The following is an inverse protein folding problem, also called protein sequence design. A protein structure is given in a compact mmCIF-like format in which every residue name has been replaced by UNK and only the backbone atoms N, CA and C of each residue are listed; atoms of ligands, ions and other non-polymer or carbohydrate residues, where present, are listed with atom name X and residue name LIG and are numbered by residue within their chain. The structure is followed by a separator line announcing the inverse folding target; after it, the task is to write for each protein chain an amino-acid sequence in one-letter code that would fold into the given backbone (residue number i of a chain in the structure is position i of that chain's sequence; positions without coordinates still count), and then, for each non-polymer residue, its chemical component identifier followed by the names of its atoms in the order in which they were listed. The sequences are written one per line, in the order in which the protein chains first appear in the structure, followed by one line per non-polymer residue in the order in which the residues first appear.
data_IF_465102736559
#
_entry.id   IF_465102736559
#
_cell.length_a   1.000
_cell.length_b   1.000
_cell.length_c   1.000
_cell.angle_alpha   90.00
_cell.angle_beta   90.00
_cell.angle_gamma   90.00
#
_symmetry.space_group_name_H-M   'P 1'
#
loop_
_entity.id
_entity.type
_entity.pdbx_description
1 polymer ?
#
# COMPACT_ATOMS: atom_id res chain seq x y z
N UNK A 1 14.42 -53.24 -21.02
CA UNK A 1 12.99 -53.13 -20.46
C UNK A 1 13.11 -51.87 -19.50
N UNK A 2 12.77 -50.70 -19.74
CA UNK A 2 13.30 -49.25 -18.68
C UNK A 2 11.71 -49.31 -18.58
N UNK A 3 11.69 -49.60 -17.08
CA UNK A 3 10.17 -49.30 -16.20
C UNK A 3 10.28 -47.85 -15.97
N UNK A 4 9.48 -47.17 -16.28
CA UNK A 4 9.01 -45.94 -16.21
C UNK A 4 8.46 -46.07 -14.91
N UNK A 5 9.29 -45.21 -14.08
CA UNK A 5 8.63 -44.51 -12.98
C UNK A 5 7.79 -43.81 -12.32
N UNK A 6 6.27 -44.09 -11.86
CA UNK A 6 5.32 -42.75 -12.00
C UNK A 6 5.58 -41.93 -10.60
N UNK A 7 5.67 -40.82 -10.29
CA UNK A 7 5.71 -40.31 -9.11
C UNK A 7 4.57 -40.48 -8.56
N UNK A 8 4.82 -40.52 -7.14
CA UNK A 8 3.40 -40.98 -6.04
C UNK A 8 2.77 -39.85 -5.87
N UNK A 9 1.53 -39.69 -5.54
CA UNK A 9 0.84 -38.85 -4.95
C UNK A 9 0.94 -37.98 -4.07
N UNK A 10 1.75 -38.90 -2.91
CA UNK A 10 2.15 -38.26 -1.72
C UNK A 10 3.41 -38.88 -1.25
N UNK A 11 4.54 -38.55 -0.56
CA UNK A 11 5.62 -39.18 -0.48
C UNK A 11 5.22 -39.64 0.86
N UNK A 12 5.87 -40.95 1.00
CA UNK A 12 6.07 -42.12 1.97
C UNK A 12 6.20 -41.62 3.43
N UNK A 13 6.60 -40.29 4.31
CA UNK A 13 7.15 -39.60 5.10
C UNK A 13 6.00 -38.65 5.18
N UNK A 14 4.93 -38.31 4.53
CA UNK A 14 4.64 -37.03 4.53
C UNK A 14 3.51 -37.06 6.00
N UNK A 15 3.03 -38.16 7.00
CA UNK A 15 2.95 -37.98 8.05
C UNK A 15 3.56 -37.77 9.24
N UNK A 16 5.28 -37.63 8.92
CA UNK A 16 5.76 -37.48 9.82
C UNK A 16 6.80 -36.74 9.53
N UNK A 17 6.70 -35.56 8.69
CA UNK A 17 7.35 -34.40 8.27
C UNK A 17 6.19 -33.24 8.17
N UNK A 18 6.84 -32.73 9.97
CA UNK A 18 5.90 -31.02 10.16
C UNK A 18 7.49 -30.36 9.51
N UNK A 19 7.03 -29.51 8.41
CA UNK A 19 7.24 -28.39 8.32
C UNK A 19 7.45 -27.24 8.98
N UNK A 20 8.76 -27.22 9.27
CA UNK A 20 8.45 -26.13 10.16
C UNK A 20 9.36 -25.02 9.57
N UNK A 21 8.76 -23.62 9.60
CA UNK A 21 8.88 -22.18 9.00
C UNK A 21 10.12 -21.81 10.18
N UNK A 22 11.14 -21.81 9.67
CA UNK A 22 12.31 -20.98 11.01
C UNK A 22 12.39 -20.27 11.20
N UNK A 23 11.79 -19.03 10.20
CA UNK A 23 11.42 -17.48 10.24
C UNK A 23 10.19 -17.15 10.53
N UNK A 24 10.42 -16.15 11.70
CA UNK A 24 9.74 -15.23 12.42
C UNK A 24 9.00 -14.58 11.28
N UNK A 25 7.54 -14.42 10.98
CA UNK A 25 6.68 -13.90 10.18
C UNK A 25 7.20 -12.18 10.27
N UNK A 26 7.42 -11.65 9.64
CA UNK A 26 7.61 -10.20 9.07
C UNK A 26 6.05 -9.89 8.70
N UNK A 27 5.68 -8.70 9.19
CA UNK A 27 4.06 -8.22 8.39
C UNK A 27 4.83 -6.69 8.15
N UNK A 28 4.88 -6.62 6.77
CA UNK A 28 5.12 -5.28 6.40
C UNK A 28 4.00 -4.06 6.67
N UNK A 29 4.65 -3.23 7.55
CA UNK A 29 3.48 -2.48 8.28
C UNK A 29 4.03 -0.74 7.28
N UNK A 30 3.26 -0.40 6.67
CA UNK A 30 3.25 1.21 6.32
C UNK A 30 3.52 2.06 7.35
N UNK A 31 4.16 2.56 7.70
CA UNK A 31 4.20 4.01 8.55
C UNK A 31 4.09 4.96 8.31
N UNK A 32 3.49 5.42 6.46
CA UNK A 32 3.33 6.42 6.32
C UNK A 32 1.85 6.04 6.48
N UNK A 33 0.78 7.95 7.07
CA UNK A 33 -0.44 7.74 7.79
C UNK A 33 -1.47 7.70 6.60
N UNK A 34 -1.30 7.38 5.32
CA UNK A 34 -2.26 7.02 4.22
C UNK A 34 -1.43 6.56 3.10
N UNK A 35 -1.86 5.24 2.31
CA UNK A 35 -1.84 5.32 0.69
C UNK A 35 -1.85 6.45 0.16
N UNK A 36 -0.67 6.77 -0.68
CA UNK A 36 -1.24 8.37 -1.97
C UNK A 36 -2.01 7.92 -3.03
N UNK A 37 -2.69 8.66 -3.50
CA UNK A 37 -3.35 8.47 -4.72
C UNK A 37 -2.31 8.58 -5.99
N UNK A 38 -2.94 7.57 -7.12
CA UNK A 38 -1.86 7.08 -8.01
C UNK A 38 -1.81 8.22 -9.09
N UNK A 39 -2.58 9.37 -8.93
CA UNK A 39 -2.86 10.23 -9.95
C UNK A 39 -1.47 11.30 -10.10
N UNK A 40 -0.74 12.03 -9.48
CA UNK A 40 0.24 12.76 -9.24
C UNK A 40 1.60 11.85 -9.33
N UNK A 41 2.31 12.51 -10.44
CA UNK A 41 3.67 12.02 -10.55
C UNK A 41 4.25 11.77 -9.30
N UNK A 42 3.93 13.26 -8.99
CA UNK A 42 5.08 12.96 -7.62
C UNK A 42 4.95 12.31 -6.21
N UNK A 43 3.37 11.72 -6.28
CA UNK A 43 2.86 10.53 -5.68
C UNK A 43 3.39 9.11 -6.11
N UNK A 44 3.29 8.82 -7.61
CA UNK A 44 3.30 7.95 -8.44
C UNK A 44 4.62 6.65 -7.79
N UNK A 45 5.56 6.80 -7.57
CA UNK A 45 6.81 6.17 -6.86
C UNK A 45 6.69 5.65 -5.78
N UNK A 46 5.89 6.62 -4.48
CA UNK A 46 5.58 6.28 -3.13
C UNK A 46 4.15 5.28 -2.94
N UNK A 47 3.76 5.29 -3.97
CA UNK A 47 2.17 4.64 -4.27
C UNK A 47 2.68 3.18 -4.59
N UNK A 48 2.93 3.06 -6.18
CA UNK A 48 3.61 1.82 -6.62
C UNK A 48 4.71 1.55 -5.39
N UNK A 49 5.87 1.97 -4.60
CA UNK A 49 6.26 1.41 -3.26
C UNK A 49 5.76 0.81 -2.03
N UNK A 50 4.18 1.40 -2.03
CA UNK A 50 3.62 0.93 -0.89
C UNK A 50 2.98 -0.69 -1.42
N UNK A 51 2.13 -0.45 -2.64
CA UNK A 51 1.24 -1.04 -3.18
C UNK A 51 2.60 -2.71 -3.35
N UNK A 52 3.37 -2.49 -3.69
CA UNK A 52 4.21 -3.60 -3.97
C UNK A 52 4.51 -3.94 -2.70
N UNK A 53 4.78 -3.43 -1.65
CA UNK A 53 5.43 -3.89 -0.32
C UNK A 53 4.41 -4.58 0.36
N UNK A 54 2.61 -4.05 0.29
CA UNK A 54 1.38 -4.94 0.58
C UNK A 54 0.97 -6.24 0.28
N UNK A 55 1.55 -5.71 -1.21
CA UNK A 55 0.38 -7.56 -1.94
C UNK A 55 2.05 -8.20 -2.85
N UNK A 56 3.20 -8.10 -2.82
CA UNK A 56 4.04 -8.53 -3.43
C UNK A 56 4.85 -9.24 -2.06
N UNK A 57 4.68 -10.48 -1.88
CA UNK A 57 5.91 -11.48 -0.88
C UNK A 57 6.98 -10.94 -1.38
N UNK A 58 7.66 -10.46 -0.76
CA UNK A 58 9.42 -9.99 -0.49
C UNK A 58 10.48 -10.42 0.25
N UNK A 59 11.49 -10.97 0.29
CA UNK A 59 12.25 -11.09 1.06
C UNK A 59 13.59 -10.26 1.39
N UNK A 60 13.65 -9.26 0.00
CA UNK A 60 14.50 -8.29 0.37
C UNK A 60 13.95 -6.99 -0.18
N UNK A 61 14.18 -5.70 -0.38
CA UNK A 61 13.46 -4.69 -1.53
C UNK A 61 14.14 -4.64 -2.87
N UNK A 62 15.07 -5.56 -2.83
CA UNK A 62 15.95 -6.09 -4.57
C UNK A 62 15.14 -6.89 -5.11
N UNK A 63 13.80 -7.81 -4.46
CA UNK A 63 12.67 -8.36 -4.95
C UNK A 63 11.62 -7.65 -5.50
N UNK A 64 11.31 -6.36 -4.85
CA UNK A 64 10.53 -5.47 -5.14
C UNK A 64 10.60 -4.17 -6.22
N UNK A 65 11.74 -3.93 -6.39
CA UNK A 65 12.77 -2.80 -7.30
C UNK A 65 13.77 -3.21 -7.64
N UNK A 66 14.40 -3.58 -8.81
CA UNK A 66 15.85 -3.61 -9.45
C UNK A 66 16.28 -2.20 -9.18
N UNK A 67 17.75 -1.80 -8.39
CA UNK A 67 18.43 -0.81 -8.57
C UNK A 67 18.75 0.11 -9.78
N UNK A 68 18.06 -0.53 -11.17
CA UNK A 68 18.13 0.06 -12.54
C UNK A 68 16.99 0.25 -12.99
N UNK A 69 15.61 0.58 -12.24
CA UNK A 69 13.80 0.49 -12.53
C UNK A 69 13.58 1.66 -11.46
N UNK A 70 12.63 1.79 -12.14
CA UNK A 70 11.53 2.77 -10.81
C UNK A 70 10.73 1.86 -10.43
N UNK A 71 9.49 2.53 -9.26
CA UNK A 71 8.75 1.43 -7.99
C UNK A 71 7.59 1.71 -9.22
N UNK A 72 7.51 2.51 -10.15
CA UNK A 72 6.09 2.30 -10.80
C UNK A 72 6.07 1.65 -11.96
N UNK A 73 7.76 1.35 -12.47
CA UNK A 73 8.15 0.33 -13.39
C UNK A 73 7.90 -1.05 -13.05
N UNK A 74 8.43 -0.89 -11.98
CA UNK A 74 8.69 -2.26 -11.13
C UNK A 74 6.97 -3.02 -10.54
N UNK A 75 6.04 -2.08 -10.23
CA UNK A 75 4.77 -2.40 -10.07
C UNK A 75 3.79 -2.95 -11.39
N UNK A 76 4.28 -2.27 -12.75
CA UNK A 76 3.59 -2.79 -14.04
C UNK A 76 3.94 -4.23 -14.27
N UNK A 77 5.32 -4.75 -13.95
CA UNK A 77 6.06 -6.04 -14.19
C UNK A 77 5.48 -7.29 -13.10
N UNK A 78 5.05 -6.47 -11.87
CA UNK A 78 4.36 -7.11 -11.21
C UNK A 78 2.96 -7.50 -10.53
N UNK A 79 2.37 -6.75 -11.47
CA UNK A 79 0.62 -6.44 -11.67
C UNK A 79 0.03 -7.79 -12.17
N UNK A 80 0.92 -8.22 -13.39
CA UNK A 80 0.10 -9.69 -13.95
C UNK A 80 0.42 -11.27 -13.22
N UNK A 81 1.37 -10.82 -12.21
CA UNK A 81 1.44 -11.95 -10.82
C UNK A 81 1.12 -12.09 -9.64
N UNK A 82 0.28 -10.36 -9.23
CA UNK A 82 -0.53 -10.50 -8.26
C UNK A 82 -1.85 -10.97 -8.61
N UNK A 83 -2.23 -11.61 -7.35
CA UNK A 83 -3.68 -12.50 -7.38
C UNK A 83 -4.85 -11.95 -7.71
N UNK A 84 -6.05 -12.09 -8.51
CA UNK A 84 -7.31 -11.25 -8.77
C UNK A 84 -7.86 -10.76 -7.78
N UNK A 85 -7.78 -11.31 -6.67
CA UNK A 85 -8.43 -10.82 -5.32
C UNK A 85 -7.74 -9.41 -4.88
N UNK A 86 -6.05 -9.44 -4.74
CA UNK A 86 -5.56 -8.45 -4.62
C UNK A 86 -5.33 -7.97 -5.48
N UNK A 87 -5.71 -7.71 -6.77
CA UNK A 87 -5.60 -6.71 -7.90
C UNK A 87 -7.15 -6.00 -7.97
N UNK A 88 -8.01 -6.23 -7.46
CA UNK A 88 -9.37 -5.68 -6.41
C UNK A 88 -9.24 -5.22 -5.49
N UNK A 89 -8.86 -5.61 -4.62
CA UNK A 89 -7.75 -4.68 -3.24
C UNK A 89 -7.88 -3.45 -3.69
N UNK A 90 -6.41 -3.80 -5.06
CA UNK A 90 -5.73 -2.24 -5.43
C UNK A 90 -6.65 -1.61 -6.12
N UNK A 91 -8.28 -1.93 -6.79
CA UNK A 91 -8.76 -0.75 -7.40
C UNK A 91 -9.57 -0.23 -6.49
N UNK A 92 -10.23 -1.09 -5.45
CA UNK A 92 -10.98 -0.39 -4.59
C UNK A 92 -10.19 0.61 -3.38
N UNK A 93 -8.76 0.41 -3.20
CA UNK A 93 -8.15 1.43 -2.72
C UNK A 93 -8.29 2.68 -3.49
N UNK A 94 -7.81 2.64 -4.72
CA UNK A 94 -8.34 3.97 -5.89
C UNK A 94 -9.18 4.51 -5.79
N UNK A 95 -10.06 3.50 -6.16
CA UNK A 95 -11.62 4.49 -5.90
C UNK A 95 -12.02 4.77 -4.53
N UNK A 96 -11.75 4.25 -3.78
CA UNK A 96 -12.02 4.59 -2.37
C UNK A 96 -11.61 6.37 -2.33
N UNK A 97 -10.48 6.31 -2.88
CA UNK A 97 -9.12 7.92 -2.97
C UNK A 97 -10.02 8.62 -3.72
N UNK A 98 -10.59 8.21 -4.75
CA UNK A 98 -11.07 8.92 -5.93
C UNK A 98 -12.78 9.77 -4.86
N UNK A 99 -13.92 8.47 -4.50
CA UNK A 99 -14.75 8.81 -4.14
C UNK A 99 -14.69 9.94 -2.60
N UNK A 100 -13.86 9.89 -2.21
CA UNK A 100 -13.25 10.58 -1.03
C UNK A 100 -12.87 12.15 -1.61
N UNK A 101 -12.17 12.42 -2.65
CA UNK A 101 -11.61 13.43 -3.17
C UNK A 101 -13.05 14.28 -3.95
N UNK A 102 -14.02 13.36 -4.35
CA UNK A 102 -15.51 14.43 -5.27
C UNK A 102 -16.43 14.60 -4.02
N UNK A 103 -16.22 13.81 -2.98
CA UNK A 103 -17.44 13.90 -1.98
C UNK A 103 -16.59 15.49 -1.09
N UNK A 104 -15.55 15.40 -1.05
CA UNK A 104 -14.13 17.08 -0.04
C UNK A 104 -14.53 17.96 -0.67
N UNK A 105 -14.40 18.02 -2.44
CA UNK A 105 -14.65 19.02 -3.47
C UNK A 105 -16.08 19.37 -3.48
N UNK A 106 -17.05 18.66 -3.76
CA UNK A 106 -18.64 18.88 -3.47
C UNK A 106 -18.83 19.41 -1.94
N UNK A 107 -18.17 19.13 -1.30
CA UNK A 107 -18.10 19.95 0.52
C UNK A 107 -17.59 21.28 0.54
N UNK A 108 -16.74 20.93 0.06
CA UNK A 108 -15.85 22.31 -0.61
C UNK A 108 -17.08 23.60 -0.91
N UNK A 109 -17.34 23.37 -1.89
CA UNK A 109 -18.55 24.30 -2.95
C UNK A 109 -19.42 24.42 -2.25
N UNK A 110 -20.34 23.19 -1.69
CA UNK A 110 -21.30 23.67 -0.08
C UNK A 110 -20.87 24.33 0.72
N UNK A 111 -19.77 24.98 1.30
CA UNK A 111 -19.54 25.66 1.93
C UNK A 111 -19.11 26.85 1.64
N UNK A 112 -18.79 26.92 0.42
CA UNK A 112 -18.26 28.12 -0.51
C UNK A 112 -19.43 28.71 -0.75
N UNK A 113 -20.83 28.38 -1.52
CA UNK A 113 -22.04 28.59 -1.64
C UNK A 113 -22.85 29.20 -0.47
N UNK A 114 -22.74 28.10 0.70
CA UNK A 114 -23.42 29.17 2.09
C UNK A 114 -22.93 29.95 3.13
N UNK A 115 -21.26 30.29 2.49
CA UNK A 115 -20.79 31.66 2.83
C UNK A 115 -21.25 32.61 2.49
N UNK A 116 -21.62 32.90 1.49
CA UNK A 116 -22.20 33.90 0.69
C UNK A 116 -23.09 34.26 0.73
N UNK A 117 -24.15 33.67 1.49
CA UNK A 117 -25.40 33.57 2.06
C UNK A 117 -25.42 34.34 3.23
N UNK A 118 -24.46 34.64 3.70
CA UNK A 118 -23.96 35.33 5.05
C UNK A 118 -24.30 34.59 6.32
N UNK A 119 -23.46 34.46 7.42
CA UNK A 119 -23.39 33.74 8.60
C UNK A 119 -23.48 32.36 8.98
N UNK A 120 -22.41 31.88 8.72
CA UNK A 120 -22.15 30.47 9.18
C UNK A 120 -21.09 30.38 10.73
N UNK A 121 -21.43 29.62 11.67
CA UNK A 121 -20.40 29.94 12.55
C UNK A 121 -19.29 28.30 12.47
N UNK A 122 -18.53 29.54 12.82
CA UNK A 122 -17.19 29.09 12.45
C UNK A 122 -16.60 27.47 13.47
N UNK A 123 -18.16 26.82 13.73
CA UNK A 123 -17.76 25.78 14.01
C UNK A 123 -17.97 24.56 13.74
N UNK A 124 -18.59 24.47 12.83
CA UNK A 124 -19.07 23.58 11.88
C UNK A 124 -18.18 23.43 10.29
N UNK A 125 -17.30 24.20 10.77
CA UNK A 125 -15.78 23.68 9.47
C UNK A 125 -15.13 22.23 10.23
N UNK A 126 -15.08 21.37 9.79
CA UNK A 126 -14.26 20.20 10.24
C UNK A 126 -12.91 20.12 10.08
N UNK A 127 -12.73 20.04 10.80
CA UNK A 127 -10.92 19.83 10.75
C UNK A 127 -10.37 18.98 9.71
N UNK A 128 -11.39 18.96 8.47
CA UNK A 128 -10.63 18.18 7.11
C UNK A 128 -8.90 18.29 6.77
N UNK A 129 -8.52 19.90 7.15
CA UNK A 129 -7.31 20.50 6.66
C UNK A 129 -6.33 19.80 6.94
N UNK A 130 -5.96 18.76 7.91
CA UNK A 130 -4.55 18.79 8.62
C UNK A 130 -3.78 17.08 7.44
N UNK A 131 -4.24 17.19 6.44
CA UNK A 131 -3.66 15.96 5.93
C UNK A 131 -2.75 16.32 4.58
N UNK A 132 -2.80 17.44 4.11
CA UNK A 132 -2.15 17.77 2.87
C UNK A 132 -1.07 18.66 3.00
N UNK A 133 -0.55 19.12 4.20
CA UNK A 133 0.67 20.38 4.74
C UNK A 133 1.74 19.68 5.38
N UNK A 134 1.57 18.27 6.04
CA UNK A 134 2.90 17.80 6.59
C UNK A 134 3.89 17.26 5.52
N UNK A 135 4.57 18.53 4.77
CA UNK A 135 5.72 18.26 4.47
C UNK A 135 6.91 18.64 4.91
N UNK A 136 6.68 18.03 6.16
CA UNK A 136 7.76 18.17 7.17
C UNK A 136 8.51 17.13 7.37
N UNK A 137 9.83 17.51 6.94
CA UNK A 137 11.12 16.13 7.03
C UNK A 137 10.76 15.52 8.08
N UNK A 138 10.24 13.68 7.86
CA UNK A 138 9.69 12.98 8.57
C UNK A 138 11.22 13.37 9.54
N UNK A 139 11.83 13.52 10.97
CA UNK A 139 13.11 13.63 11.48
C UNK A 139 13.46 11.95 11.60
N UNK A 140 14.59 11.46 10.66
CA UNK A 140 14.54 10.03 10.85
C UNK A 140 15.18 9.53 11.75
N UNK A 141 15.84 10.66 12.64
CA UNK A 141 16.62 10.30 14.24
C UNK A 141 15.45 9.86 15.12
N UNK A 142 14.57 10.54 14.83
CA UNK A 142 13.58 10.51 16.21
C UNK A 142 12.88 8.84 16.05
N UNK A 143 12.44 8.20 14.83
CA UNK A 143 12.48 6.96 14.63
C UNK A 143 12.91 5.52 14.89
N UNK A 144 14.45 6.01 14.86
CA UNK A 144 15.56 5.22 15.31
C UNK A 144 15.88 5.29 17.09
N UNK A 145 15.68 6.61 17.56
CA UNK A 145 15.64 6.67 18.96
C UNK A 145 14.35 5.62 19.47
N UNK A 146 13.09 5.47 19.05
CA UNK A 146 12.28 4.88 19.47
C UNK A 146 12.03 2.93 19.44
N UNK A 147 13.19 3.04 18.34
CA UNK A 147 13.57 1.58 17.73
C UNK A 147 14.70 0.86 18.12
N UNK A 148 15.32 1.75 19.80
CA UNK A 148 16.39 1.26 20.26
C UNK A 148 16.02 1.62 21.77
N UNK A 149 15.07 2.10 22.04
CA UNK A 149 14.70 1.70 23.76
C UNK A 149 13.83 0.54 23.77
#
# INVERSE_FOLDING_TARGET
MNERYTFESAPPQSSSHVVIKHTNPVVPVLVEPQILRQEREETRERYSRALLTLFVSCRSVHDLCALNQTWAEALEVQKPLVSPASLNIIENIQILHECKHDRNEHLRQVLVEAQSDNSIDHVLIPNYYEEDQHTEEDDHEQLLQILSS
#
